data_IF_656624690714
#
_entry.id   IF_656624690714
#
_cell.length_a   1.000
_cell.length_b   1.000
_cell.length_c   1.000
_cell.angle_alpha   90.00
_cell.angle_beta   90.00
_cell.angle_gamma   90.00
#
_symmetry.space_group_name_H-M   'P 1'
#
loop_
_entity.id
_entity.type
_entity.pdbx_description
1 polymer ?
#
# COMPACT_ATOMS: atom_id res chain seq x y z
N UNK A 1 -17.30 10.40 21.78
CA UNK A 1 -16.11 10.99 21.84
C UNK A 1 -15.37 9.56 22.53
N UNK A 2 -15.57 8.93 23.37
CA UNK A 2 -15.43 7.80 23.61
C UNK A 2 -14.82 6.94 23.22
N UNK A 3 -15.21 6.32 22.01
CA UNK A 3 -15.44 5.57 21.15
C UNK A 3 -14.13 5.99 20.07
N UNK A 4 -13.79 7.19 19.84
CA UNK A 4 -13.03 7.73 18.94
C UNK A 4 -11.44 7.73 20.39
N UNK A 5 -11.35 8.15 20.95
CA UNK A 5 -10.91 8.58 22.37
C UNK A 5 -9.98 6.78 22.67
N UNK A 6 -10.84 5.53 22.41
CA UNK A 6 -10.04 4.17 22.85
C UNK A 6 -9.63 3.84 21.45
N UNK A 7 -10.02 4.19 20.34
CA UNK A 7 -8.89 4.13 19.09
C UNK A 7 -7.99 4.94 19.44
N UNK A 8 -7.00 4.14 20.51
CA UNK A 8 -5.37 3.98 20.74
C UNK A 8 -4.40 5.11 19.47
N UNK A 9 -5.36 5.67 18.80
CA UNK A 9 -4.45 6.34 17.85
C UNK A 9 -3.78 5.96 16.84
N UNK A 10 -2.80 5.71 15.95
CA UNK A 10 -1.91 5.12 15.12
C UNK A 10 -1.23 3.71 15.57
N UNK A 11 -1.86 2.56 15.47
CA UNK A 11 -0.85 1.93 16.15
C UNK A 11 -0.38 0.94 14.77
N UNK A 12 0.89 0.24 14.59
CA UNK A 12 1.46 -0.58 13.79
C UNK A 12 2.20 -1.97 14.32
N UNK A 13 1.61 -2.70 14.37
CA UNK A 13 2.51 -4.31 14.79
C UNK A 13 3.53 -4.61 13.31
N UNK A 14 4.60 -4.82 13.36
CA UNK A 14 5.21 -5.56 11.90
C UNK A 14 6.48 -6.68 12.59
N UNK A 15 6.23 -7.54 11.40
CA UNK A 15 7.89 -8.63 12.09
C UNK A 15 8.15 -8.39 11.00
N UNK A 16 9.37 -8.97 10.55
CA UNK A 16 10.19 -9.07 9.44
C UNK A 16 11.01 -10.05 9.10
N UNK A 17 11.60 -10.97 8.47
CA UNK A 17 12.74 -11.72 8.75
C UNK A 17 13.81 -11.17 7.20
N UNK A 18 14.69 -10.90 7.32
CA UNK A 18 15.79 -10.52 6.42
C UNK A 18 16.85 -11.05 6.47
N UNK A 19 17.44 -11.89 5.04
CA UNK A 19 18.77 -12.59 4.91
C UNK A 19 19.02 -11.86 3.90
N UNK A 20 20.56 -11.55 3.99
CA UNK A 20 21.84 -11.43 2.71
C UNK A 20 23.03 -12.38 2.61
N UNK A 21 23.29 -13.24 1.42
CA UNK A 21 24.01 -13.78 1.13
C UNK A 21 25.02 -13.70 0.64
N UNK A 22 26.30 -13.50 0.75
CA UNK A 22 27.25 -13.15 -0.07
C UNK A 22 28.27 -14.46 -0.61
N UNK A 23 28.61 -14.19 -2.08
CA UNK A 23 29.50 -15.09 -2.47
C UNK A 23 30.62 -14.38 -3.14
N UNK A 24 31.48 -14.74 -2.61
CA UNK A 24 32.70 -13.84 -3.75
C UNK A 24 33.38 -14.93 -4.20
N UNK A 25 33.73 -14.15 -5.85
CA UNK A 25 34.34 -14.96 -6.31
C UNK A 25 35.80 -14.42 -7.05
N UNK A 26 36.33 -14.29 -7.69
CA UNK A 26 37.66 -13.54 -8.03
C UNK A 26 37.10 -12.28 -8.26
N UNK A 27 36.53 -12.50 -9.24
CA UNK A 27 36.47 -11.58 -10.42
C UNK A 27 34.59 -11.05 -10.31
N UNK A 28 34.10 -11.51 -9.47
CA UNK A 28 32.53 -11.62 -9.39
C UNK A 28 31.82 -11.80 -7.72
N UNK A 29 30.83 -10.80 -7.27
CA UNK A 29 30.63 -11.09 -5.80
C UNK A 29 28.78 -11.71 -6.16
N UNK A 30 28.38 -12.45 -5.94
CA UNK A 30 26.92 -12.58 -6.43
C UNK A 30 26.30 -12.49 -4.98
N UNK A 31 25.06 -11.46 -5.04
CA UNK A 31 24.40 -11.35 -3.37
C UNK A 31 22.78 -11.97 -3.66
N UNK A 32 22.29 -12.25 -2.51
CA UNK A 32 21.24 -13.02 -2.64
C UNK A 32 20.52 -12.25 -1.21
N UNK A 33 19.53 -11.35 -1.61
CA UNK A 33 18.81 -10.70 -0.75
C UNK A 33 17.37 -11.18 -0.73
N UNK A 34 16.65 -11.78 0.72
CA UNK A 34 15.18 -12.14 0.59
C UNK A 34 14.99 -11.65 1.77
N UNK A 35 13.61 -11.61 1.76
CA UNK A 35 13.04 -10.38 2.83
C UNK A 35 11.41 -11.46 2.68
N UNK A 36 10.92 -11.32 3.53
CA UNK A 36 9.83 -11.20 4.04
C UNK A 36 9.07 -10.31 5.25
N UNK A 37 7.62 -9.65 5.21
CA UNK A 37 7.39 -8.96 6.21
C UNK A 37 5.88 -9.11 6.19
N UNK A 38 5.46 -9.25 7.70
CA UNK A 38 4.42 -9.03 8.32
C UNK A 38 3.52 -7.65 8.65
N UNK A 39 2.54 -7.12 8.34
CA UNK A 39 2.40 -5.68 9.37
C UNK A 39 0.86 -5.59 9.25
N UNK A 40 0.35 -5.66 10.91
CA UNK A 40 -0.98 -5.27 11.15
C UNK A 40 -0.89 -3.59 11.53
N UNK A 41 -1.89 -2.73 10.73
CA UNK A 41 -2.16 -1.26 11.33
C UNK A 41 -3.34 -0.89 11.11
N UNK A 42 -3.65 -0.05 12.23
CA UNK A 42 -5.00 0.40 13.03
C UNK A 42 -4.65 1.78 13.33
N UNK A 43 -5.01 2.55 12.16
CA UNK A 43 -5.24 4.12 12.13
C UNK A 43 -7.00 4.57 12.32
N UNK A 44 -6.92 5.27 13.22
CA UNK A 44 -8.19 6.18 13.65
C UNK A 44 -7.79 7.26 13.80
N UNK A 45 -8.67 8.21 12.92
CA UNK A 45 -8.74 9.44 13.02
C UNK A 45 -9.85 10.04 13.11
N UNK A 46 -10.05 11.16 13.20
CA UNK A 46 -11.55 12.32 12.99
C UNK A 46 -11.09 13.33 11.72
N UNK A 47 -11.43 13.17 10.78
CA UNK A 47 -11.41 14.02 9.60
C UNK A 47 -11.36 15.16 9.66
N UNK A 48 -12.25 16.15 10.75
CA UNK A 48 -13.08 17.24 10.68
C UNK A 48 -11.84 17.93 11.79
N UNK A 49 -11.40 17.38 12.74
CA UNK A 49 -10.78 17.99 13.53
C UNK A 49 -11.13 18.48 14.77
N UNK A 50 -12.25 18.58 15.28
CA UNK A 50 -13.60 18.72 15.90
C UNK A 50 -13.27 18.13 17.36
N UNK A 51 -12.72 19.19 18.43
CA UNK A 51 -12.82 18.31 19.59
C UNK A 51 -14.28 17.59 20.72
N UNK A 52 -15.13 18.39 19.71
CA UNK A 52 -16.52 17.92 20.34
C UNK A 52 -17.60 17.06 19.79
N UNK A 53 -17.11 17.29 18.90
CA UNK A 53 -18.24 16.74 17.48
C UNK A 53 -17.64 15.98 16.61
N UNK A 54 -18.02 14.56 16.45
CA UNK A 54 -17.24 13.74 15.26
C UNK A 54 -18.39 14.13 13.94
N UNK A 55 -17.98 14.89 13.30
CA UNK A 55 -18.58 14.99 12.13
C UNK A 55 -18.21 13.95 11.14
N UNK A 56 -17.03 13.77 10.87
CA UNK A 56 -16.45 12.66 10.25
C UNK A 56 -14.99 12.35 10.69
N UNK A 57 -15.87 10.59 11.43
CA UNK A 57 -14.93 10.05 11.95
C UNK A 57 -14.28 8.76 11.19
N UNK A 58 -13.27 8.08 11.17
CA UNK A 58 -12.95 6.77 10.62
C UNK A 58 -11.49 5.91 10.71
N UNK A 59 -11.78 4.89 10.73
CA UNK A 59 -10.53 4.03 11.38
C UNK A 59 -10.45 2.72 9.95
N UNK A 60 -9.29 2.84 9.82
CA UNK A 60 -8.61 2.25 8.71
C UNK A 60 -7.49 1.03 9.54
N UNK A 61 -8.31 -0.25 8.84
CA UNK A 61 -7.54 -1.42 9.95
C UNK A 61 -6.99 -1.77 7.90
N UNK A 62 -5.57 -2.16 8.33
CA UNK A 62 -5.22 -3.05 7.36
C UNK A 62 -4.00 -3.62 7.32
N UNK A 63 -3.84 -5.51 7.15
CA UNK A 63 -2.62 -6.27 7.06
C UNK A 63 -2.34 -6.53 5.39
N UNK A 64 -0.92 -6.30 5.81
CA UNK A 64 -0.21 -6.96 4.61
C UNK A 64 1.13 -7.50 4.56
N UNK A 65 1.50 -8.26 3.73
CA UNK A 65 2.10 -9.09 3.67
C UNK A 65 3.08 -9.12 2.54
N UNK A 66 4.25 -9.28 2.83
CA UNK A 66 5.47 -8.75 1.46
C UNK A 66 6.43 -9.76 1.88
N UNK A 67 6.74 -9.79 0.61
CA UNK A 67 7.86 -11.08 0.34
C UNK A 67 9.03 -10.59 -0.71
N UNK A 68 10.09 -10.65 -0.76
CA UNK A 68 11.02 -10.20 -1.92
C UNK A 68 12.18 -11.45 -1.58
N UNK A 69 12.86 -11.31 -3.48
CA UNK A 69 13.89 -12.26 -3.41
C UNK A 69 14.45 -11.36 -4.61
N UNK A 70 16.18 -11.05 -4.06
CA UNK A 70 16.72 -10.64 -5.29
C UNK A 70 18.31 -11.20 -5.42
N UNK A 71 18.39 -11.81 -6.70
CA UNK A 71 19.69 -12.16 -7.05
C UNK A 71 20.70 -10.62 -7.64
N UNK A 72 21.53 -10.35 -7.20
CA UNK A 72 22.59 -9.38 -8.06
C UNK A 72 24.35 -9.98 -7.97
N UNK A 73 24.66 -9.95 -9.15
CA UNK A 73 26.27 -10.26 -9.75
C UNK A 73 26.78 -8.54 -10.09
N UNK A 74 27.42 -8.30 -9.00
CA UNK A 74 28.80 -7.75 -9.72
C UNK A 74 30.06 -8.05 -9.99
N UNK A 75 30.28 -7.11 -11.37
CA UNK A 75 31.90 -7.46 -11.54
C UNK A 75 33.06 -6.64 -11.34
N UNK A 76 34.07 -7.13 -10.80
CA UNK A 76 35.23 -6.51 -10.44
C UNK A 76 36.30 -6.89 -11.35
N UNK A 77 36.52 -6.60 -12.47
CA UNK A 77 37.00 -7.06 -13.65
C UNK A 77 38.64 -5.85 -13.47
N UNK A 78 39.90 -6.30 -13.83
CA UNK A 78 41.00 -6.03 -13.69
C UNK A 78 40.87 -4.75 -15.11
N UNK A 79 40.20 -5.10 -15.95
CA UNK A 79 39.47 -4.25 -17.31
C UNK A 79 38.92 -2.90 -17.12
N UNK A 80 39.06 -1.96 -18.08
CA UNK A 80 37.95 -0.97 -18.73
C UNK A 80 36.79 -0.98 -17.89
N UNK A 81 36.06 -2.49 -17.74
CA UNK A 81 34.75 -2.52 -18.20
C UNK A 81 34.06 -3.28 -16.92
N UNK A 82 33.32 -2.88 -16.02
CA UNK A 82 32.48 -3.52 -15.01
C UNK A 82 31.14 -3.57 -15.02
N UNK A 83 30.08 -4.45 -14.26
CA UNK A 83 29.11 -4.22 -14.22
C UNK A 83 28.24 -4.84 -13.34
N UNK A 84 26.94 -4.96 -13.40
CA UNK A 84 25.68 -5.41 -12.29
C UNK A 84 24.76 -5.61 -13.03
N UNK A 85 24.47 -7.10 -12.67
CA UNK A 85 23.18 -7.40 -13.17
C UNK A 85 22.28 -7.95 -12.30
N UNK A 86 20.98 -8.18 -12.60
CA UNK A 86 20.18 -8.87 -11.20
C UNK A 86 18.96 -8.90 -12.15
N UNK A 87 18.02 -9.84 -10.82
CA UNK A 87 16.93 -10.06 -10.53
C UNK A 87 16.67 -10.35 -9.75
N UNK A 88 14.98 -9.72 -9.68
CA UNK A 88 14.20 -9.05 -8.60
C UNK A 88 12.86 -9.61 -8.91
N UNK A 89 12.52 -10.78 -7.88
CA UNK A 89 10.72 -10.92 -7.46
C UNK A 89 10.45 -10.14 -6.44
N UNK A 90 9.08 -9.36 -6.33
CA UNK A 90 8.50 -8.81 -5.25
C UNK A 90 6.94 -9.00 -5.10
N UNK A 91 6.60 -9.86 -3.78
CA UNK A 91 4.68 -9.93 -3.80
C UNK A 91 4.22 -8.42 -2.53
N UNK A 92 3.44 -8.34 -2.62
CA UNK A 92 2.69 -7.33 -1.92
C UNK A 92 1.04 -7.55 -1.84
N UNK A 93 0.64 -8.28 -0.43
CA UNK A 93 -0.89 -8.46 -0.44
C UNK A 93 -1.28 -7.80 0.85
N UNK A 94 -1.75 -7.01 0.20
CA UNK A 94 -2.49 -5.52 1.45
C UNK A 94 -4.06 -6.21 1.04
N UNK A 95 -4.44 -5.99 2.86
CA UNK A 95 -6.06 -6.22 2.71
C UNK A 95 -6.36 -4.78 3.22
N UNK A 96 -7.58 -4.06 3.36
CA UNK A 96 -7.67 -2.95 4.17
C UNK A 96 -9.22 -2.97 4.58
N UNK A 97 -9.54 -2.04 5.51
CA UNK A 97 -11.20 -1.95 5.50
C UNK A 97 -10.68 -0.52 6.40
N UNK A 98 -11.86 0.01 5.69
CA UNK A 98 -12.04 1.39 6.24
C UNK A 98 -13.49 1.20 6.91
N UNK A 99 -13.66 1.72 8.16
CA UNK A 99 -14.87 2.35 9.20
C UNK A 99 -15.32 3.62 8.78
N UNK A 100 -16.15 4.09 8.09
CA UNK A 100 -16.62 5.40 8.36
C UNK A 100 -17.97 5.78 9.40
N UNK A 101 -17.20 6.82 10.09
CA UNK A 101 -18.94 7.17 10.69
C UNK A 101 -19.22 8.88 10.21
N UNK A 102 -20.52 8.68 9.19
CA UNK A 102 -20.67 10.50 8.85
C UNK A 102 -21.58 11.19 9.68
N UNK A 103 -21.03 11.45 10.88
CA UNK A 103 -21.78 12.73 11.64
C UNK A 103 -22.43 13.60 11.21
N UNK A 104 -22.10 14.31 9.82
CA UNK A 104 -22.64 15.54 9.23
C UNK A 104 -24.09 14.99 8.41
N UNK A 105 -24.40 13.69 8.31
CA UNK A 105 -25.71 13.07 7.72
C UNK A 105 -26.70 13.58 8.91
N UNK A 106 -26.11 13.35 10.11
CA UNK A 106 -27.07 13.28 11.30
C UNK A 106 -27.33 15.09 11.65
N UNK A 107 -26.12 15.86 11.21
CA UNK A 107 -26.46 17.52 10.72
C UNK A 107 -27.26 17.99 9.64
N UNK A 108 -27.33 17.08 8.63
CA UNK A 108 -28.34 17.49 7.15
C UNK A 108 -29.51 17.32 7.54
N UNK A 109 -30.24 15.69 8.24
CA UNK A 109 -31.14 16.09 8.86
C UNK A 109 -31.68 16.10 10.04
N UNK A 110 -31.13 17.40 10.37
CA UNK A 110 -31.63 17.67 11.50
C UNK A 110 -31.32 17.27 12.75
N UNK A 111 -30.48 16.27 13.02
CA UNK A 111 -30.87 15.47 14.26
C UNK A 111 -29.02 15.83 15.25
N UNK A 112 -29.44 15.64 16.00
CA UNK A 112 -28.15 15.95 17.06
C UNK A 112 -27.46 14.69 16.77
N UNK A 113 -25.86 15.26 16.15
CA UNK A 113 -24.53 14.04 16.30
C UNK A 113 -24.33 12.74 17.16
N UNK A 114 -24.88 13.16 18.73
CA UNK A 114 -24.65 12.54 19.60
C UNK A 114 -25.60 11.62 19.54
N UNK A 115 -27.08 11.47 18.99
CA UNK A 115 -28.55 10.69 18.64
C UNK A 115 -27.97 9.73 17.35
N UNK A 116 -27.03 9.98 16.22
CA UNK A 116 -26.38 8.91 15.60
C UNK A 116 -25.39 8.57 16.28
N UNK A 117 -24.53 8.74 16.83
CA UNK A 117 -23.84 7.46 17.49
C UNK A 117 -24.74 6.97 18.10
N UNK A 118 -25.50 7.49 18.89
CA UNK A 118 -26.36 6.15 20.09
C UNK A 118 -27.26 5.55 19.22
N UNK A 119 -27.29 5.81 18.22
CA UNK A 119 -28.50 4.89 17.08
C UNK A 119 -27.34 3.64 16.41
N UNK A 120 -26.08 4.16 16.43
CA UNK A 120 -25.26 3.10 15.83
C UNK A 120 -24.84 2.33 16.65
N UNK A 121 -24.77 2.76 18.09
CA UNK A 121 -24.19 1.90 18.89
C UNK A 121 -25.15 0.63 19.06
N UNK A 122 -26.52 1.41 19.14
CA UNK A 122 -27.62 0.29 19.29
C UNK A 122 -27.83 -0.49 18.61
N UNK A 123 -27.63 -0.46 17.29
CA UNK A 123 -27.94 -1.03 16.27
C UNK A 123 -26.90 -2.06 16.27
N UNK A 124 -25.54 -1.58 16.48
CA UNK A 124 -24.66 -2.85 16.37
C UNK A 124 -24.66 -3.19 17.51
N UNK A 125 -25.43 -3.38 18.49
CA UNK A 125 -25.86 -3.97 19.70
C UNK A 125 -26.52 -5.06 19.67
N UNK A 126 -27.59 -4.68 18.71
CA UNK A 126 -29.01 -5.45 18.51
C UNK A 126 -28.51 -6.36 17.47
N UNK A 127 -27.66 -6.24 16.22
CA UNK A 127 -27.20 -7.08 15.70
C UNK A 127 -25.87 -8.23 16.08
N UNK A 128 -25.97 -8.34 17.40
CA UNK A 128 -25.32 -8.84 18.34
C UNK A 128 -23.67 -8.59 18.21
N UNK A 129 -23.18 -7.70 18.06
CA UNK A 129 -21.65 -7.19 18.11
C UNK A 129 -21.69 -7.15 19.54
N UNK A 130 -20.49 -7.91 20.20
CA UNK A 130 -20.10 -7.70 21.77
C UNK A 130 -19.23 -6.66 21.98
N UNK A 131 -19.05 -5.21 21.19
CA UNK A 131 -18.27 -4.33 21.64
C UNK A 131 -19.27 -3.05 21.15
N UNK A 132 -19.11 -2.49 22.47
CA UNK A 132 -19.78 -1.01 21.97
C UNK A 132 -18.91 -0.08 20.89
N UNK A 133 -17.73 -0.35 20.49
CA UNK A 133 -17.13 0.47 19.36
C UNK A 133 -17.94 0.16 18.24
N UNK A 134 -18.52 1.03 17.31
CA UNK A 134 -19.07 0.82 15.94
C UNK A 134 -18.19 0.33 15.19
N UNK A 135 -16.89 1.07 15.14
CA UNK A 135 -15.76 0.85 14.34
C UNK A 135 -14.78 -0.96 14.59
N UNK A 136 -15.63 -1.33 15.61
CA UNK A 136 -15.19 -3.16 15.70
C UNK A 136 -16.56 -4.05 14.81
N UNK A 137 -17.64 -3.37 15.22
CA UNK A 137 -18.94 -3.84 14.38
C UNK A 137 -19.45 -3.56 13.25
N UNK A 138 -19.18 -2.64 12.61
CA UNK A 138 -19.71 -1.65 11.72
C UNK A 138 -19.45 -0.77 11.49
N UNK A 139 -19.21 0.41 10.74
CA UNK A 139 -19.47 2.02 10.79
C UNK A 139 -20.41 2.03 9.79
N UNK A 140 -21.14 3.18 9.36
CA UNK A 140 -22.07 3.90 8.51
C UNK A 140 -21.98 3.81 7.10
N UNK A 141 -20.16 3.78 6.73
CA UNK A 141 -19.94 3.44 5.23
C UNK A 141 -18.68 2.51 5.59
N UNK A 142 -18.61 1.22 5.09
CA UNK A 142 -17.48 0.47 5.01
C UNK A 142 -17.50 0.05 3.82
N UNK A 143 -15.93 -0.08 3.93
CA UNK A 143 -15.25 -0.23 2.35
C UNK A 143 -14.05 -0.69 2.48
N UNK A 144 -14.15 -2.14 1.85
CA UNK A 144 -13.27 -3.09 2.17
C UNK A 144 -12.16 -3.28 0.84
N UNK A 145 -10.99 -3.05 0.56
CA UNK A 145 -10.29 -3.78 -0.38
C UNK A 145 -9.55 -4.56 0.01
N UNK A 146 -9.13 -5.54 -1.06
CA UNK A 146 -7.60 -6.78 -1.18
C UNK A 146 -7.32 -6.66 -2.15
N UNK A 147 -6.04 -6.45 -2.36
CA UNK A 147 -4.79 -5.73 -3.35
C UNK A 147 -3.43 -6.59 -3.39
N UNK A 148 -3.73 -7.76 -4.35
CA UNK A 148 -2.42 -8.77 -4.71
C UNK A 148 -1.42 -7.67 -5.74
N UNK A 149 -0.32 -8.10 -5.48
CA UNK A 149 0.67 -7.52 -6.43
C UNK A 149 1.63 -8.20 -6.54
N UNK A 150 2.09 -8.68 -7.86
CA UNK A 150 3.38 -9.42 -8.34
C UNK A 150 3.98 -8.88 -9.05
N UNK A 151 5.19 -8.57 -8.77
CA UNK A 151 6.77 -8.11 -9.07
C UNK A 151 7.56 -8.65 -9.84
N UNK A 152 8.04 -8.49 -11.18
CA UNK A 152 9.39 -9.02 -11.86
C UNK A 152 9.98 -8.26 -12.26
N UNK A 153 11.60 -8.15 -12.18
CA UNK A 153 12.39 -7.02 -12.84
C UNK A 153 13.34 -7.92 -13.22
N UNK A 154 14.52 -7.75 -13.96
CA UNK A 154 15.42 -7.70 -14.61
C UNK A 154 16.63 -6.58 -14.96
N UNK A 155 17.80 -6.44 -14.22
CA UNK A 155 18.47 -5.39 -15.10
C UNK A 155 19.85 -5.56 -15.17
N UNK A 156 20.23 -4.57 -15.85
CA UNK A 156 22.22 -4.62 -16.46
C UNK A 156 22.27 -3.38 -16.46
N UNK A 157 23.58 -3.03 -15.64
CA UNK A 157 23.89 -1.99 -15.62
C UNK A 157 25.86 -2.34 -15.79
N UNK A 158 26.69 -1.42 -16.69
CA UNK A 158 27.58 -1.14 -17.02
C UNK A 158 28.27 0.40 -17.18
N UNK A 159 29.67 -0.20 -16.42
CA UNK A 159 30.33 0.96 -16.40
C UNK A 159 31.63 0.58 -17.18
N UNK A 160 31.95 1.54 -18.25
CA UNK A 160 33.29 1.69 -19.34
C UNK A 160 34.32 2.83 -19.04
N UNK A 161 35.26 2.63 -18.83
CA UNK A 161 36.46 3.36 -18.98
C UNK A 161 36.90 4.12 -19.78
N UNK A 162 36.52 5.12 -20.73
CA UNK A 162 37.44 5.09 -22.10
C UNK A 162 39.13 5.80 -21.93
N UNK A 163 39.11 6.52 -20.65
CA UNK A 163 40.40 7.07 -20.62
C UNK A 163 40.60 7.14 -18.78
N UNK A 164 41.78 6.96 -18.11
CA UNK A 164 41.79 7.74 -16.77
C UNK A 164 40.96 8.48 -15.79
N UNK A 165 40.19 9.14 -16.88
CA UNK A 165 39.73 10.55 -16.17
C UNK A 165 38.11 10.76 -16.84
N UNK A 166 38.16 9.44 -17.95
CA UNK A 166 36.30 9.51 -18.46
C UNK A 166 35.98 8.27 -18.07
N UNK A 167 34.44 7.94 -17.50
CA UNK A 167 34.17 7.53 -17.96
C UNK A 167 32.59 7.13 -18.50
N UNK A 168 32.15 6.09 -18.84
CA UNK A 168 31.06 6.50 -19.35
C UNK A 168 29.99 4.97 -18.87
N UNK A 169 28.69 5.20 -17.80
CA UNK A 169 27.92 3.78 -17.87
C UNK A 169 26.31 3.96 -18.23
N UNK A 170 26.06 2.63 -18.59
CA UNK A 170 24.81 2.90 -19.53
C UNK A 170 23.15 1.27 -18.83
N UNK A 171 22.60 1.87 -18.06
CA UNK A 171 21.77 0.48 -17.80
C UNK A 171 20.24 0.37 -18.58
N UNK A 172 20.15 -0.78 -18.23
CA UNK A 172 18.87 -1.16 -18.53
C UNK A 172 17.62 -1.82 -17.46
N UNK A 173 16.32 -1.97 -17.17
CA UNK A 173 16.04 -2.47 -16.52
C UNK A 173 14.54 -2.61 -17.11
N UNK A 174 14.42 -3.98 -17.35
CA UNK A 174 12.72 -4.59 -17.53
C UNK A 174 12.10 -4.39 -16.16
N UNK A 175 10.78 -3.82 -16.22
CA UNK A 175 9.88 -4.48 -14.74
C UNK A 175 8.84 -5.09 -15.79
N UNK A 176 7.69 -5.62 -14.64
CA UNK A 176 6.80 -6.38 -14.62
C UNK A 176 5.77 -6.23 -13.70
N UNK A 177 4.69 -5.06 -13.47
CA UNK A 177 3.67 -5.32 -12.29
C UNK A 177 2.42 -5.86 -12.55
N UNK A 178 2.38 -6.47 -12.19
CA UNK A 178 0.64 -7.01 -11.98
C UNK A 178 0.06 -6.75 -10.71
N UNK A 179 -1.41 -6.56 -10.82
CA UNK A 179 -2.05 -6.14 -9.66
C UNK A 179 -3.19 -7.01 -10.13
N UNK A 180 -3.78 -7.62 -9.10
CA UNK A 180 -5.89 -8.34 -8.65
C UNK A 180 -5.96 -7.63 -7.69
N UNK A 181 -7.14 -6.69 -7.95
CA UNK A 181 -7.83 -5.77 -6.80
C UNK A 181 -9.08 -6.54 -6.97
N UNK A 182 -9.64 -6.17 -5.63
CA UNK A 182 -11.33 -6.56 -5.31
C UNK A 182 -11.61 -5.71 -4.02
N UNK A 183 -12.96 -5.41 -4.60
CA UNK A 183 -13.60 -4.10 -3.51
C UNK A 183 -15.14 -4.67 -3.52
N UNK A 184 -14.91 -4.64 -2.12
CA UNK A 184 -16.35 -4.93 -1.56
C UNK A 184 -16.45 -3.40 -0.71
N UNK A 185 -17.71 -2.60 -1.28
CA UNK A 185 -18.46 -1.81 -0.48
C UNK A 185 -19.61 -2.20 0.09
N UNK A 186 -20.11 -1.97 1.52
CA UNK A 186 -21.14 -2.26 2.08
C UNK A 186 -22.11 -0.78 1.91
N UNK A 187 -22.58 -0.39 1.33
CA UNK A 187 -23.77 1.25 1.43
C UNK A 187 -24.35 0.96 -0.18
N UNK A 188 -25.60 1.60 0.07
CA UNK A 188 -26.68 1.69 -1.09
C UNK A 188 -26.31 3.01 -1.72
N UNK A 189 -25.86 2.55 -3.33
CA UNK A 189 -25.71 3.22 -4.20
C UNK A 189 -26.96 4.19 -4.46
N UNK A 190 -27.75 3.94 -3.76
CA UNK A 190 -29.30 4.57 -4.21
C UNK A 190 -30.17 5.92 -3.45
N UNK A 191 -29.18 6.00 -2.47
CA UNK A 191 -29.39 7.61 -1.26
C UNK A 191 -28.24 7.56 -0.24
N UNK A 192 -27.04 7.76 -0.79
CA UNK A 192 -26.21 7.65 0.54
C UNK A 192 -26.49 8.49 1.54
N UNK A 193 -27.60 9.50 1.77
CA UNK A 193 -27.92 10.73 2.86
C UNK A 193 -29.31 10.54 3.48
N UNK A 194 -29.79 8.96 3.15
CA UNK A 194 -31.03 8.74 3.84
C UNK A 194 -30.49 7.92 5.07
N UNK A 195 -31.03 8.42 6.23
CA UNK A 195 -31.19 8.14 7.50
C UNK A 195 -31.35 6.64 7.70
N UNK A 196 -32.95 6.62 6.92
CA UNK A 196 -33.31 5.06 6.95
C UNK A 196 -32.41 3.89 6.74
N UNK A 197 -31.85 4.30 5.26
CA UNK A 197 -30.98 3.54 4.62
C UNK A 197 -29.59 3.29 5.12
N UNK A 198 -28.99 4.37 6.39
CA UNK A 198 -27.73 4.38 6.81
C UNK A 198 -28.14 3.35 8.17
N UNK A 199 -29.45 3.35 8.39
CA UNK A 199 -29.92 2.31 9.85
C UNK A 199 -30.08 0.97 9.60
N UNK A 200 -30.97 0.61 8.78
CA UNK A 200 -30.92 -0.44 8.08
C UNK A 200 -29.78 -1.66 7.42
N UNK A 201 -28.40 -0.57 7.50
CA UNK A 201 -27.23 -1.26 6.89
C UNK A 201 -26.71 -1.69 8.53
N UNK A 202 -27.10 -1.20 9.65
CA UNK A 202 -26.35 -1.80 10.74
C UNK A 202 -27.53 -3.46 11.05
N UNK A 203 -28.49 -3.58 10.47
CA UNK A 203 -29.26 -4.94 10.69
C UNK A 203 -28.76 -6.00 10.27
N UNK A 204 -27.47 -5.80 9.09
CA UNK A 204 -27.45 -7.26 8.90
C UNK A 204 -26.37 -8.30 9.54
N UNK A 205 -25.69 -9.09 9.11
CA UNK A 205 -24.98 -9.84 9.63
C UNK A 205 -23.76 -9.21 10.23
N UNK A 206 -22.95 -9.37 10.53
CA UNK A 206 -21.17 -8.78 11.24
C UNK A 206 -20.44 -9.49 9.87
N UNK A 207 -19.69 -8.57 9.55
CA UNK A 207 -19.02 -9.41 8.31
C UNK A 207 -18.02 -8.97 9.30
N UNK A 208 -16.97 -9.54 9.06
CA UNK A 208 -15.20 -9.53 9.08
C UNK A 208 -14.43 -8.87 7.57
N UNK A 209 -14.56 -7.89 7.95
CA UNK A 209 -14.27 -7.44 6.12
C UNK A 209 -12.31 -7.82 6.16
N UNK A 210 -11.72 -8.24 7.01
CA UNK A 210 -10.54 -9.00 6.98
C UNK A 210 -10.16 -10.35 6.43
N UNK A 211 -11.63 -10.75 6.33
CA UNK A 211 -11.71 -12.69 5.83
C UNK A 211 -12.28 -12.38 4.57
N UNK A 212 -11.00 -12.96 3.87
CA UNK A 212 -10.97 -13.59 2.66
C UNK A 212 -12.66 -13.86 1.90
N UNK A 213 -13.71 -14.77 3.09
CA UNK A 213 -14.78 -15.38 2.81
C UNK A 213 -16.08 -13.69 2.73
N UNK A 214 -15.47 -12.90 3.42
CA UNK A 214 -16.00 -11.44 3.38
C UNK A 214 -15.63 -10.63 2.19
N UNK A 215 -14.60 -10.93 1.01
CA UNK A 215 -14.96 -9.86 -0.22
C UNK A 215 -15.74 -10.77 -0.98
N UNK A 216 -16.60 -10.53 -1.08
CA UNK A 216 -17.68 -10.16 -2.05
C UNK A 216 -17.04 -9.69 -3.11
N UNK A 217 -18.14 -9.81 -4.63
CA UNK A 217 -17.38 -9.84 -6.20
C UNK A 217 -17.99 -8.55 -5.80
N UNK A 218 -18.06 -7.61 -5.55
CA UNK A 218 -18.79 -6.18 -6.22
C UNK A 218 -18.05 -5.60 -6.96
N UNK A 219 -16.75 -5.63 -7.14
CA UNK A 219 -15.95 -5.30 -8.08
C UNK A 219 -14.59 -5.88 -8.18
N UNK A 220 -14.19 -6.80 -8.90
CA UNK A 220 -12.85 -6.99 -9.48
C UNK A 220 -12.11 -6.69 -10.60
N UNK A 221 -10.65 -6.36 -10.36
CA UNK A 221 -10.50 -6.04 -11.64
C UNK A 221 -8.97 -6.48 -11.98
N UNK A 222 -8.31 -6.60 -13.03
CA UNK A 222 -7.06 -7.32 -12.53
C UNK A 222 -5.60 -6.55 -13.67
N UNK A 223 -4.68 -5.88 -13.55
CA UNK A 223 -3.95 -5.31 -14.78
C UNK A 223 -2.42 -5.72 -14.54
N UNK A 224 -1.79 -5.63 -15.45
CA UNK A 224 -0.52 -5.81 -16.38
C UNK A 224 0.13 -4.67 -16.51
N UNK A 225 1.41 -4.25 -15.49
CA UNK A 225 1.90 -3.30 -16.05
C UNK A 225 3.47 -3.53 -16.47
N UNK A 226 4.13 -3.44 -18.13
CA UNK A 226 5.30 -3.37 -18.08
C UNK A 226 6.01 -2.38 -18.92
N UNK A 227 7.50 -2.15 -18.37
CA UNK A 227 7.96 -1.05 -18.54
C UNK A 227 9.46 -1.45 -19.35
N UNK A 228 10.14 -1.06 -20.02
CA UNK A 228 11.58 -1.04 -19.91
C UNK A 228 12.07 0.57 -19.81
N UNK A 229 12.55 0.54 -19.09
CA UNK A 229 13.68 1.81 -18.51
C UNK A 229 15.94 1.87 -19.00
N UNK A 230 15.81 2.55 -18.97
CA UNK A 230 17.18 2.82 -19.19
C UNK A 230 17.41 4.77 -18.43
N UNK A 231 18.77 4.18 -18.39
CA UNK A 231 20.09 5.27 -17.94
C UNK A 231 21.43 5.35 -18.87
N UNK A 232 22.08 6.45 -18.86
CA UNK A 232 23.20 6.55 -19.26
C UNK A 232 24.30 8.04 -19.07
N UNK A 233 25.17 7.61 -18.75
CA UNK A 233 26.05 8.62 -17.61
C UNK A 233 27.17 8.84 -18.41
N UNK A 234 27.77 9.79 -18.47
CA UNK A 234 29.26 10.55 -18.96
C UNK A 234 29.80 11.19 -17.58
N UNK A 235 31.06 10.92 -17.26
CA UNK A 235 31.74 11.34 -16.05
C UNK A 235 33.06 11.87 -16.50
N UNK A 236 33.88 12.98 -16.44
CA UNK A 236 34.50 13.41 -16.47
C UNK A 236 35.70 14.35 -15.30
N UNK A 237 36.74 13.67 -15.11
CA UNK A 237 37.69 14.28 -13.80
C UNK A 237 38.54 15.45 -14.58
N UNK A 238 38.27 16.95 -14.41
CA UNK A 238 38.83 17.92 -15.48
C UNK A 238 40.33 18.00 -14.28
N UNK A 239 40.02 17.98 -13.12
CA UNK A 239 41.38 17.57 -11.95
C UNK A 239 41.40 16.48 -11.34
N UNK A 240 42.25 16.55 -10.42
CA UNK A 240 42.19 15.56 -9.35
C UNK A 240 41.01 15.96 -8.02
N UNK A 241 40.98 17.13 -8.17
CA UNK A 241 39.91 17.68 -7.42
C UNK A 241 38.56 18.21 -7.80
N UNK A 242 38.34 18.20 -9.22
CA UNK A 242 37.03 18.32 -9.75
C UNK A 242 36.72 17.15 -10.76
N UNK A 243 35.48 16.93 -10.99
CA UNK A 243 34.53 16.45 -11.68
C UNK A 243 33.62 16.87 -12.20
N UNK A 244 33.14 16.39 -13.13
CA UNK A 244 31.73 17.01 -13.81
C UNK A 244 31.32 15.65 -14.47
N UNK A 245 29.94 15.65 -14.85
CA UNK A 245 29.25 14.83 -15.02
C UNK A 245 28.11 15.26 -15.35
N UNK A 246 27.33 14.26 -16.69
CA UNK A 246 25.91 14.37 -17.34
C UNK A 246 25.15 12.94 -17.01
N UNK A 247 24.16 12.99 -16.94
CA UNK A 247 23.40 11.78 -16.98
C UNK A 247 21.62 12.18 -17.44
N UNK A 248 21.02 11.26 -18.23
CA UNK A 248 20.02 11.12 -18.64
C UNK A 248 19.03 9.44 -17.94
N UNK A 249 17.85 9.66 -17.54
CA UNK A 249 17.30 8.36 -16.96
C UNK A 249 15.92 8.32 -17.46
N UNK A 250 15.44 7.38 -17.56
CA UNK A 250 13.48 7.17 -17.61
C UNK A 250 13.44 6.30 -16.02
N UNK A 251 12.34 6.70 -15.68
CA UNK A 251 11.65 6.07 -14.99
C UNK A 251 10.39 5.52 -15.36
N UNK A 252 9.57 4.64 -14.26
CA UNK A 252 8.30 4.11 -14.32
C UNK A 252 7.51 3.48 -12.73
N UNK A 253 6.40 3.79 -13.07
CA UNK A 253 5.69 3.80 -11.75
C UNK A 253 4.58 3.16 -12.46
N UNK A 254 3.95 1.81 -11.81
CA UNK A 254 3.02 1.23 -12.44
C UNK A 254 1.50 1.71 -12.04
N UNK A 255 0.65 1.69 -12.66
CA UNK A 255 -0.69 2.48 -12.10
C UNK A 255 -1.18 1.57 -11.15
N UNK A 256 -2.65 2.02 -10.70
CA UNK A 256 -3.54 1.07 -9.37
C UNK A 256 -4.42 1.27 -9.58
N UNK A 257 -5.17 0.69 -8.86
CA UNK A 257 -6.93 1.00 -8.61
C UNK A 257 -7.36 1.87 -7.14
N UNK A 258 -8.30 2.61 -7.66
CA UNK A 258 -9.18 3.43 -6.46
C UNK A 258 -9.36 2.55 -6.03
N UNK A 259 -9.21 2.92 -4.32
CA UNK A 259 -10.04 1.98 -3.31
C UNK A 259 -11.51 2.96 -3.00
N UNK A 260 -11.06 4.05 -2.84
CA UNK A 260 -12.18 5.24 -2.79
C UNK A 260 -13.69 5.64 -3.13
N UNK A 261 -12.86 5.78 -4.62
CA UNK A 261 -13.73 5.96 -5.71
C UNK A 261 -14.83 5.66 -6.74
N UNK A 262 -16.41 5.90 -5.95
CA UNK A 262 -17.39 5.10 -6.94
C UNK A 262 -16.93 5.55 -8.08
N UNK A 263 -16.67 4.73 -9.26
CA UNK A 263 -17.01 4.97 -10.66
C UNK A 263 -18.78 5.58 -10.98
#
# INVERSE_FOLDING_TARGET
LEAVNNAAGHQIDADGLYLTMTFDFDQFTLKSISGMRDQDEVLASTYTGEAYTSLYDASRNSQREQTQQEFRLTSELDGPLNFVAGAAYYTDDVKFVVFGDLGFVALANNLPVYQLHSASAKAANAAGCPSQNIFECGGLDIQAADQDRTSYAAYLDGSFDITARTSISAGVRYTSDEKDFKRLQFGTAANPFSSAILLNQFQGPHVNPLSDSDFGTNVTDSKKWTKTTWRAQIDHDLSDDMMIYASYATGFVAGGFSETCGS
#
